data_IF_389644461031
#
_entry.id   IF_389644461031
#
_cell.length_a   1.000
_cell.length_b   1.000
_cell.length_c   1.000
_cell.angle_alpha   90.00
_cell.angle_beta   90.00
_cell.angle_gamma   90.00
#
_symmetry.space_group_name_H-M   'P 1'
#
loop_
_entity.id
_entity.type
_entity.pdbx_description
1 polymer ?
2 non-polymer ?
3 water ?
#
# COMPACT_ATOMS: atom_id res chain seq x y z
N UNK A 15 43.43 15.92 -8.77
CA UNK A 15 42.84 17.09 -8.13
C UNK A 15 42.94 17.04 -6.60
N UNK A 16 43.41 18.13 -5.99
CA UNK A 16 43.53 18.23 -4.53
C UNK A 16 42.16 18.53 -3.93
N UNK A 17 41.80 17.84 -2.82
CA UNK A 17 40.54 18.02 -2.09
C UNK A 17 40.52 19.37 -1.35
N UNK A 18 39.40 20.11 -1.43
CA UNK A 18 39.23 21.34 -0.68
C UNK A 18 38.59 20.94 0.63
N UNK A 19 39.33 21.07 1.73
CA UNK A 19 38.82 20.65 3.03
C UNK A 19 37.93 21.73 3.63
N UNK A 20 36.69 21.83 3.13
CA UNK A 20 35.66 22.81 3.56
C UNK A 20 34.31 22.09 3.64
N UNK A 21 33.38 22.58 4.47
CA UNK A 21 32.08 21.92 4.63
C UNK A 21 30.92 22.76 4.20
N UNK A 22 29.98 22.15 3.47
CA UNK A 22 28.76 22.81 3.04
C UNK A 22 27.85 23.05 4.27
N UNK A 23 27.19 24.18 4.29
CA UNK A 23 26.28 24.58 5.36
C UNK A 23 24.86 24.50 4.91
N UNK A 24 23.98 23.92 5.77
CA UNK A 24 22.55 23.77 5.50
C UNK A 24 21.76 23.77 6.77
N UNK A 25 20.56 24.36 6.71
CA UNK A 25 19.62 24.36 7.84
C UNK A 25 18.91 23.01 7.79
N UNK A 26 19.20 22.13 8.74
CA UNK A 26 18.66 20.77 8.70
C UNK A 26 17.36 20.59 9.45
N UNK A 27 16.42 19.88 8.80
CA UNK A 27 15.13 19.51 9.36
C UNK A 27 15.44 18.60 10.56
N UNK A 28 14.80 18.87 11.68
CA UNK A 28 15.06 18.21 12.95
C UNK A 28 13.71 17.79 13.55
N UNK A 29 13.63 16.71 14.35
CA UNK A 29 12.33 16.35 14.95
C UNK A 29 11.74 17.42 15.88
N UNK A 30 12.56 18.37 16.38
CA UNK A 30 12.06 19.46 17.25
C UNK A 30 11.13 20.45 16.50
N UNK A 31 11.12 20.39 15.15
CA UNK A 31 10.28 21.30 14.35
C UNK A 31 8.87 20.73 14.14
N UNK A 32 8.58 19.57 14.76
CA UNK A 32 7.30 18.89 14.64
C UNK A 32 6.79 18.53 16.02
N UNK A 33 5.71 19.18 16.41
CA UNK A 33 5.02 18.97 17.68
C UNK A 33 4.30 17.61 17.64
N UNK A 34 4.55 16.76 18.63
CA UNK A 34 3.92 15.45 18.75
C UNK A 34 2.48 15.61 19.25
N UNK A 35 1.47 15.20 18.45
CA UNK A 35 0.07 15.31 18.85
C UNK A 35 -0.49 14.02 19.43
N UNK A 36 -0.30 12.89 18.72
CA UNK A 36 -0.75 11.56 19.16
C UNK A 36 -0.10 10.46 18.31
N UNK A 37 -0.18 9.22 18.79
CA UNK A 37 0.28 8.01 18.08
C UNK A 37 -0.89 7.65 17.18
N UNK A 38 -0.61 7.43 15.89
CA UNK A 38 -1.63 7.03 14.92
C UNK A 38 -1.70 5.51 14.83
N UNK A 39 -0.54 4.87 14.94
CA UNK A 39 -0.49 3.41 14.87
C UNK A 39 0.91 2.88 14.69
N UNK A 40 0.99 1.67 14.19
CA UNK A 40 2.23 0.94 13.99
C UNK A 40 2.42 0.58 12.53
N UNK A 41 3.48 1.11 11.94
CA UNK A 41 3.89 0.83 10.57
C UNK A 41 4.76 -0.40 10.51
N UNK A 42 5.33 -0.71 9.33
CA UNK A 42 6.16 -1.89 9.11
C UNK A 42 7.36 -2.00 10.05
N UNK A 43 8.04 -0.87 10.39
CA UNK A 43 9.22 -0.89 11.29
C UNK A 43 9.20 0.05 12.48
N UNK A 44 8.13 0.78 12.65
CA UNK A 44 8.04 1.69 13.79
C UNK A 44 6.68 2.30 13.94
N UNK A 45 6.55 3.16 14.95
CA UNK A 45 5.32 3.88 15.24
C UNK A 45 5.11 5.03 14.26
N UNK A 46 3.83 5.34 13.98
CA UNK A 46 3.52 6.50 13.18
C UNK A 46 2.80 7.47 14.10
N UNK A 47 3.23 8.73 14.12
CA UNK A 47 2.66 9.81 14.94
C UNK A 47 2.02 10.89 14.10
N UNK A 48 0.97 11.50 14.62
CA UNK A 48 0.38 12.69 14.03
C UNK A 48 1.21 13.85 14.64
N UNK A 49 1.79 14.67 13.78
CA UNK A 49 2.63 15.81 14.21
C UNK A 49 2.14 17.09 13.54
N UNK A 50 2.53 18.25 14.10
CA UNK A 50 2.19 19.54 13.55
C UNK A 50 3.48 20.33 13.40
N UNK A 51 3.74 20.80 12.18
CA UNK A 51 4.91 21.61 11.86
C UNK A 51 4.85 22.91 12.67
N UNK A 52 5.93 23.21 13.38
CA UNK A 52 6.04 24.40 14.23
C UNK A 52 6.51 25.65 13.48
N UNK A 53 7.58 25.52 12.69
CA UNK A 53 8.20 26.66 12.00
C UNK A 53 8.18 26.55 10.47
N UNK A 54 8.70 27.59 9.81
CA UNK A 54 8.83 27.62 8.35
C UNK A 54 7.55 27.92 7.60
N UNK A 55 7.61 27.80 6.27
CA UNK A 55 6.52 28.07 5.33
C UNK A 55 5.32 27.17 5.53
N UNK A 56 5.55 25.89 5.89
CA UNK A 56 4.47 24.94 6.15
C UNK A 56 4.09 24.88 7.66
N UNK A 57 4.32 25.97 8.42
CA UNK A 57 3.96 26.00 9.85
C UNK A 57 2.45 25.76 10.03
N UNK A 58 2.08 24.97 11.06
CA UNK A 58 0.71 24.58 11.45
C UNK A 58 0.18 23.40 10.62
N UNK A 59 0.95 22.93 9.63
CA UNK A 59 0.55 21.79 8.79
C UNK A 59 0.63 20.50 9.56
N UNK A 60 -0.39 19.64 9.39
CA UNK A 60 -0.39 18.31 9.98
C UNK A 60 0.34 17.34 9.07
N UNK A 61 1.08 16.40 9.65
CA UNK A 61 1.80 15.36 8.94
C UNK A 61 1.77 14.08 9.73
N UNK A 62 2.09 12.96 9.10
CA UNK A 62 2.28 11.69 9.76
C UNK A 62 3.80 11.51 9.83
N UNK A 63 4.32 11.25 11.03
CA UNK A 63 5.75 11.06 11.23
C UNK A 63 5.98 9.59 11.58
N UNK A 64 6.77 8.91 10.75
CA UNK A 64 7.14 7.52 11.02
C UNK A 64 8.55 7.59 11.56
N UNK A 65 8.80 6.91 12.71
CA UNK A 65 10.08 6.92 13.42
C UNK A 65 10.65 5.52 13.55
N UNK A 66 11.92 5.34 13.15
CA UNK A 66 12.62 4.09 13.34
C UNK A 66 13.61 4.29 14.48
N UNK A 67 13.45 3.52 15.58
CA UNK A 67 14.29 3.58 16.78
C UNK A 67 15.44 2.59 16.66
N UNK A 68 16.50 2.80 17.49
CA UNK A 68 17.76 2.01 17.56
C UNK A 68 18.20 1.54 16.16
N UNK A 69 18.16 2.50 15.21
CA UNK A 69 18.45 2.37 13.79
C UNK A 69 19.84 1.79 13.49
N UNK A 70 20.83 2.03 14.38
CA UNK A 70 22.19 1.54 14.24
C UNK A 70 22.30 0.01 14.40
N UNK A 71 21.48 -0.58 15.29
CA UNK A 71 21.46 -2.02 15.56
C UNK A 71 20.51 -2.78 14.61
N UNK A 72 19.33 -2.20 14.31
CA UNK A 72 18.32 -2.79 13.42
C UNK A 72 18.73 -2.56 11.95
N UNK A 73 19.76 -3.30 11.48
CA UNK A 73 20.36 -3.17 10.15
C UNK A 73 19.34 -3.47 9.00
N UNK A 74 18.52 -4.53 9.11
CA UNK A 74 17.54 -4.86 8.05
C UNK A 74 16.39 -3.83 7.98
N UNK A 75 15.94 -3.32 9.13
CA UNK A 75 14.91 -2.30 9.16
C UNK A 75 15.46 -0.96 8.63
N UNK A 76 16.78 -0.68 8.85
CA UNK A 76 17.45 0.54 8.38
C UNK A 76 17.61 0.56 6.84
N UNK A 77 18.07 -0.54 6.23
CA UNK A 77 18.25 -0.63 4.77
C UNK A 77 16.88 -0.47 4.03
N UNK A 78 15.82 -1.01 4.63
CA UNK A 78 14.47 -0.97 4.07
C UNK A 78 13.85 0.40 4.30
N UNK A 79 14.24 1.10 5.37
CA UNK A 79 13.76 2.47 5.62
C UNK A 79 14.36 3.42 4.56
N UNK A 80 15.63 3.21 4.20
CA UNK A 80 16.36 3.95 3.16
C UNK A 80 15.72 3.65 1.78
N UNK A 81 15.42 2.37 1.50
CA UNK A 81 14.75 1.97 0.26
C UNK A 81 13.37 2.66 0.21
N UNK A 82 12.63 2.66 1.32
CA UNK A 82 11.30 3.26 1.41
C UNK A 82 11.37 4.77 1.08
N UNK A 83 12.39 5.45 1.64
CA UNK A 83 12.64 6.85 1.39
C UNK A 83 12.88 7.05 -0.13
N UNK A 84 13.76 6.22 -0.73
CA UNK A 84 14.13 6.32 -2.14
C UNK A 84 12.92 6.13 -3.06
N UNK A 85 12.05 5.14 -2.73
CA UNK A 85 10.83 4.88 -3.49
C UNK A 85 9.96 6.15 -3.45
N UNK A 86 9.74 6.69 -2.23
CA UNK A 86 8.88 7.87 -2.02
C UNK A 86 9.35 9.13 -2.74
N UNK A 87 10.67 9.30 -2.88
CA UNK A 87 11.26 10.45 -3.56
C UNK A 87 11.05 10.31 -5.09
N UNK A 88 11.08 9.08 -5.60
CA UNK A 88 10.93 8.75 -7.02
C UNK A 88 9.48 8.83 -7.52
N UNK A 89 8.52 8.34 -6.70
CA UNK A 89 7.10 8.25 -7.07
C UNK A 89 6.40 9.60 -7.13
N UNK A 90 5.52 9.76 -8.13
CA UNK A 90 4.66 10.94 -8.28
C UNK A 90 3.33 10.45 -8.85
N UNK A 91 2.39 10.16 -7.94
CA UNK A 91 1.12 9.57 -8.36
C UNK A 91 -0.02 10.01 -7.46
N UNK A 92 -1.27 10.15 -7.98
CA UNK A 92 -2.37 10.59 -7.10
C UNK A 92 -2.75 9.65 -5.96
N UNK A 93 -2.42 8.36 -6.08
CA UNK A 93 -2.83 7.39 -5.07
C UNK A 93 -1.66 6.83 -4.30
N UNK A 94 -0.55 7.54 -4.32
CA UNK A 94 0.63 7.18 -3.56
C UNK A 94 1.01 8.37 -2.66
N UNK A 95 1.19 8.12 -1.36
CA UNK A 95 1.58 9.14 -0.35
C UNK A 95 2.83 9.94 -0.76
N UNK A 96 2.80 11.25 -0.48
CA UNK A 96 3.92 12.16 -0.71
C UNK A 96 4.81 12.22 0.54
N UNK A 97 6.13 12.16 0.32
CA UNK A 97 7.11 12.32 1.39
C UNK A 97 7.50 13.78 1.38
N UNK A 98 7.40 14.43 2.54
CA UNK A 98 7.75 15.84 2.71
C UNK A 98 9.17 16.05 3.23
N UNK A 99 9.62 15.22 4.17
CA UNK A 99 10.94 15.29 4.78
C UNK A 99 11.41 13.91 5.14
N UNK A 100 12.72 13.74 5.21
CA UNK A 100 13.43 12.56 5.70
C UNK A 100 14.68 13.10 6.36
N UNK A 101 14.94 12.70 7.61
CA UNK A 101 16.10 13.14 8.36
C UNK A 101 16.41 12.14 9.46
N UNK A 102 17.57 12.26 10.05
CA UNK A 102 17.98 11.35 11.09
C UNK A 102 18.74 12.02 12.19
N UNK A 103 18.79 11.37 13.36
CA UNK A 103 19.58 11.74 14.56
C UNK A 103 20.36 10.46 14.91
N UNK A 104 21.18 10.48 15.99
CA UNK A 104 21.88 9.26 16.39
C UNK A 104 20.84 8.19 16.80
N UNK A 105 20.92 7.04 16.19
CA UNK A 105 19.99 5.95 16.44
C UNK A 105 18.50 6.17 16.16
N UNK A 106 18.13 7.19 15.34
CA UNK A 106 16.72 7.42 14.92
C UNK A 106 16.57 7.93 13.48
N UNK A 107 15.66 7.34 12.68
CA UNK A 107 15.36 7.79 11.32
C UNK A 107 13.92 8.28 11.30
N UNK A 108 13.64 9.36 10.56
CA UNK A 108 12.30 9.95 10.50
C UNK A 108 11.83 10.18 9.07
N UNK A 109 10.55 9.86 8.81
CA UNK A 109 9.89 10.12 7.55
C UNK A 109 8.67 10.95 7.87
N UNK A 110 8.56 12.11 7.22
CA UNK A 110 7.43 13.02 7.35
C UNK A 110 6.57 12.87 6.09
N UNK A 111 5.35 12.34 6.25
CA UNK A 111 4.47 12.04 5.12
C UNK A 111 3.15 12.77 5.24
N UNK A 112 2.35 12.78 4.14
CA UNK A 112 1.01 13.36 4.20
C UNK A 112 0.27 12.66 5.34
N UNK A 113 -0.57 13.40 6.05
CA UNK A 113 -1.44 12.84 7.07
C UNK A 113 -2.75 12.55 6.36
N UNK A 114 -3.15 11.28 6.28
CA UNK A 114 -4.39 10.89 5.60
C UNK A 114 -5.51 10.94 6.62
N UNK A 115 -6.38 11.93 6.49
CA UNK A 115 -7.41 12.24 7.45
C UNK A 115 -8.55 11.22 7.55
N UNK A 116 -8.74 10.40 6.53
CA UNK A 116 -9.81 9.40 6.53
C UNK A 116 -9.54 8.07 7.21
N UNK A 117 -8.35 7.86 7.76
CA UNK A 117 -8.01 6.59 8.38
C UNK A 117 -7.77 5.49 7.36
N UNK A 118 -7.67 4.22 7.81
CA UNK A 118 -7.41 3.12 6.89
C UNK A 118 -8.70 2.38 6.45
N UNK A 119 -8.58 1.59 5.39
CA UNK A 119 -9.69 0.83 4.85
C UNK A 119 -10.09 -0.32 5.77
N UNK A 120 -9.14 -0.88 6.55
CA UNK A 120 -9.44 -1.95 7.50
C UNK A 120 -10.48 -1.48 8.53
N UNK A 121 -10.35 -0.24 9.07
CA UNK A 121 -11.34 0.27 10.02
C UNK A 121 -12.74 0.27 9.37
N UNK A 122 -12.86 0.77 8.12
CA UNK A 122 -14.15 0.79 7.41
C UNK A 122 -14.68 -0.63 7.17
N UNK A 123 -13.80 -1.52 6.67
CA UNK A 123 -14.14 -2.92 6.38
C UNK A 123 -14.63 -3.64 7.62
N UNK A 124 -13.91 -3.52 8.75
CA UNK A 124 -14.32 -4.16 10.01
C UNK A 124 -15.71 -3.66 10.48
N UNK A 125 -16.01 -2.38 10.29
CA UNK A 125 -17.31 -1.83 10.72
C UNK A 125 -18.47 -2.31 9.87
N UNK A 126 -18.24 -2.41 8.55
CA UNK A 126 -19.25 -2.78 7.57
C UNK A 126 -19.31 -4.28 7.26
N UNK A 127 -18.29 -5.07 7.69
CA UNK A 127 -18.11 -6.52 7.49
C UNK A 127 -17.64 -6.75 6.05
N UNK A 128 -18.40 -6.24 5.08
CA UNK A 128 -18.02 -6.32 3.66
C UNK A 128 -18.53 -5.11 2.90
N UNK A 129 -17.89 -4.81 1.78
CA UNK A 129 -18.27 -3.68 0.94
C UNK A 129 -19.14 -4.13 -0.20
N UNK A 130 -19.93 -3.21 -0.76
CA UNK A 130 -20.69 -3.48 -1.99
C UNK A 130 -19.67 -3.63 -3.15
N UNK A 131 -20.09 -4.33 -4.22
CA UNK A 131 -19.25 -4.45 -5.41
C UNK A 131 -18.92 -3.08 -6.01
N UNK A 132 -19.88 -2.13 -6.01
CA UNK A 132 -19.61 -0.76 -6.49
C UNK A 132 -18.45 -0.10 -5.72
N UNK A 133 -18.40 -0.24 -4.37
CA UNK A 133 -17.30 0.28 -3.54
C UNK A 133 -15.97 -0.41 -3.81
N UNK A 134 -15.99 -1.75 -3.89
CA UNK A 134 -14.80 -2.59 -4.17
C UNK A 134 -14.21 -2.21 -5.54
N UNK A 135 -15.08 -2.05 -6.56
CA UNK A 135 -14.65 -1.68 -7.90
C UNK A 135 -13.88 -0.34 -7.83
N UNK A 136 -14.42 0.64 -7.09
CA UNK A 136 -13.76 1.96 -6.91
C UNK A 136 -12.35 1.81 -6.30
N UNK A 137 -12.26 1.16 -5.13
CA UNK A 137 -11.01 1.00 -4.36
C UNK A 137 -9.95 0.24 -5.15
N UNK A 138 -10.36 -0.88 -5.77
CA UNK A 138 -9.45 -1.66 -6.57
C UNK A 138 -9.03 -0.92 -7.80
N UNK A 139 -9.94 -0.11 -8.41
CA UNK A 139 -9.55 0.65 -9.60
C UNK A 139 -8.44 1.67 -9.26
N UNK A 140 -8.58 2.43 -8.17
CA UNK A 140 -7.49 3.36 -7.79
C UNK A 140 -6.22 2.61 -7.43
N UNK A 141 -6.38 1.45 -6.77
CA UNK A 141 -5.25 0.61 -6.38
C UNK A 141 -4.51 0.04 -7.57
N UNK A 142 -5.23 -0.36 -8.63
CA UNK A 142 -4.59 -0.92 -9.83
C UNK A 142 -3.69 0.13 -10.49
N UNK A 143 -4.13 1.41 -10.52
CA UNK A 143 -3.28 2.48 -11.08
C UNK A 143 -2.06 2.71 -10.23
N UNK A 144 -2.20 2.69 -8.89
CA UNK A 144 -1.04 2.86 -7.98
C UNK A 144 -0.07 1.71 -8.13
N UNK A 145 -0.57 0.45 -8.13
CA UNK A 145 0.31 -0.72 -8.32
C UNK A 145 1.04 -0.67 -9.65
N UNK A 146 0.36 -0.32 -10.73
CA UNK A 146 1.00 -0.23 -12.04
C UNK A 146 2.09 0.82 -12.10
N UNK A 147 1.87 1.98 -11.44
CA UNK A 147 2.89 3.02 -11.36
C UNK A 147 4.15 2.46 -10.71
N UNK A 148 3.99 1.72 -9.59
CA UNK A 148 5.13 1.11 -8.86
C UNK A 148 5.86 0.07 -9.73
N UNK A 149 5.09 -0.75 -10.44
CA UNK A 149 5.59 -1.79 -11.35
C UNK A 149 6.41 -1.16 -12.48
N UNK A 150 5.97 0.01 -13.01
CA UNK A 150 6.67 0.72 -14.09
C UNK A 150 8.06 1.22 -13.67
N UNK A 151 8.25 1.41 -12.37
CA UNK A 151 9.51 1.84 -11.77
C UNK A 151 10.36 0.65 -11.25
N UNK A 152 9.94 -0.59 -11.54
CA UNK A 152 10.64 -1.81 -11.11
C UNK A 152 10.39 -2.20 -9.67
N UNK A 153 9.27 -1.75 -9.11
CA UNK A 153 8.93 -2.03 -7.71
C UNK A 153 7.85 -3.10 -7.57
N UNK A 154 7.97 -3.97 -6.57
CA UNK A 154 6.94 -4.94 -6.18
C UNK A 154 6.43 -4.37 -4.85
N UNK A 155 5.15 -4.08 -4.74
CA UNK A 155 4.64 -3.54 -3.49
C UNK A 155 4.71 -4.56 -2.33
N UNK A 156 4.19 -5.79 -2.56
CA UNK A 156 4.25 -6.95 -1.64
C UNK A 156 3.42 -6.85 -0.39
N UNK A 157 3.18 -5.66 0.14
CA UNK A 157 2.47 -5.58 1.41
C UNK A 157 1.02 -5.09 1.32
N UNK A 158 0.24 -5.63 0.37
CA UNK A 158 -1.16 -5.26 0.28
C UNK A 158 -1.88 -5.93 1.43
N UNK A 159 -2.77 -5.18 2.06
CA UNK A 159 -3.60 -5.52 3.21
C UNK A 159 -4.45 -4.25 3.44
N UNK A 160 -5.70 -4.35 3.93
CA UNK A 160 -6.51 -3.13 4.06
C UNK A 160 -5.94 -2.08 5.04
N UNK A 161 -5.06 -2.47 5.99
CA UNK A 161 -4.38 -1.55 6.93
C UNK A 161 -3.45 -0.60 6.19
N UNK A 162 -2.98 -1.01 5.01
CA UNK A 162 -2.05 -0.25 4.18
C UNK A 162 -2.74 0.61 3.13
N UNK A 163 -4.08 0.58 3.12
CA UNK A 163 -4.85 1.41 2.21
C UNK A 163 -5.44 2.52 3.05
N UNK A 164 -4.87 3.72 2.90
CA UNK A 164 -5.33 4.88 3.67
C UNK A 164 -6.30 5.71 2.85
N UNK A 165 -7.14 6.49 3.51
CA UNK A 165 -8.10 7.32 2.79
C UNK A 165 -7.86 8.79 3.11
N UNK A 166 -8.02 9.67 2.12
CA UNK A 166 -7.93 11.11 2.36
C UNK A 166 -9.31 11.64 2.75
N UNK A 167 -9.39 12.95 3.05
CA UNK A 167 -10.63 13.59 3.48
C UNK A 167 -11.77 13.42 2.45
N UNK A 168 -11.43 13.28 1.16
CA UNK A 168 -12.39 13.05 0.07
C UNK A 168 -12.81 11.58 -0.05
N UNK A 169 -11.99 10.65 0.45
CA UNK A 169 -12.32 9.24 0.30
C UNK A 169 -11.50 8.51 -0.76
N UNK A 170 -10.57 9.21 -1.44
CA UNK A 170 -9.66 8.58 -2.40
C UNK A 170 -8.58 7.84 -1.61
N UNK A 171 -7.97 6.82 -2.22
CA UNK A 171 -6.99 6.00 -1.52
C UNK A 171 -5.57 6.54 -1.61
N UNK A 172 -4.71 6.04 -0.70
CA UNK A 172 -3.26 6.24 -0.74
C UNK A 172 -2.55 5.04 -0.20
N UNK A 173 -1.51 4.59 -0.92
CA UNK A 173 -0.59 3.57 -0.41
C UNK A 173 0.46 4.36 0.29
N UNK A 174 0.83 3.99 1.52
CA UNK A 174 1.73 4.81 2.32
C UNK A 174 2.99 4.12 2.85
N UNK A 175 2.93 2.79 3.04
CA UNK A 175 4.01 2.02 3.68
C UNK A 175 4.73 1.09 2.71
N UNK A 176 5.98 1.45 2.39
CA UNK A 176 6.86 0.74 1.45
C UNK A 176 8.00 -0.01 2.11
N UNK A 177 7.93 -0.16 3.43
CA UNK A 177 8.97 -0.84 4.21
C UNK A 177 9.25 -2.26 3.76
N UNK A 178 8.20 -2.99 3.36
CA UNK A 178 8.33 -4.38 2.91
C UNK A 178 8.37 -4.53 1.38
N UNK A 179 8.40 -3.41 0.62
CA UNK A 179 8.43 -3.45 -0.85
C UNK A 179 9.79 -3.92 -1.42
N UNK A 180 9.88 -4.09 -2.74
CA UNK A 180 11.12 -4.51 -3.36
C UNK A 180 11.37 -3.64 -4.58
N UNK A 181 12.59 -3.12 -4.69
CA UNK A 181 13.04 -2.26 -5.80
C UNK A 181 13.89 -3.09 -6.76
N UNK A 182 14.19 -2.51 -7.94
CA UNK A 182 15.08 -3.05 -8.98
C UNK A 182 14.69 -4.44 -9.49
N UNK A 183 13.39 -4.70 -9.63
CA UNK A 183 12.91 -5.97 -10.14
C UNK A 183 12.45 -5.75 -11.59
N UNK A 184 13.36 -6.01 -12.53
CA UNK A 184 13.16 -5.87 -13.97
C UNK A 184 13.88 -6.99 -14.72
N UNK A 185 13.58 -7.15 -16.03
CA UNK A 185 14.12 -8.18 -16.91
C UNK A 185 13.88 -9.59 -16.34
N UNK A 186 14.94 -10.33 -15.96
CA UNK A 186 14.84 -11.68 -15.41
C UNK A 186 15.08 -11.76 -13.89
N UNK A 187 15.23 -10.60 -13.21
CA UNK A 187 15.45 -10.55 -11.77
C UNK A 187 14.16 -10.93 -11.02
N UNK A 188 14.32 -11.63 -9.88
CA UNK A 188 13.24 -12.07 -9.00
C UNK A 188 13.66 -11.71 -7.57
N UNK A 189 12.67 -11.62 -6.67
CA UNK A 189 12.89 -11.37 -5.25
C UNK A 189 12.62 -12.72 -4.55
N UNK A 190 13.28 -12.94 -3.41
CA UNK A 190 13.19 -14.24 -2.72
C UNK A 190 12.80 -14.17 -1.26
N UNK A 191 12.62 -12.95 -0.73
CA UNK A 191 12.23 -12.68 0.65
C UNK A 191 10.85 -13.17 0.99
N UNK A 192 10.65 -13.46 2.27
CA UNK A 192 9.38 -13.93 2.77
C UNK A 192 8.95 -12.89 3.84
N UNK A 193 8.25 -11.86 3.38
CA UNK A 193 7.81 -10.71 4.17
C UNK A 193 6.42 -10.29 3.77
N UNK A 194 5.66 -9.82 4.75
CA UNK A 194 4.28 -9.39 4.51
C UNK A 194 3.33 -10.24 5.32
N UNK A 195 2.04 -10.00 5.15
CA UNK A 195 1.01 -10.75 5.87
C UNK A 195 0.75 -11.98 5.02
N UNK A 196 0.90 -13.16 5.64
CA UNK A 196 0.81 -14.48 4.99
C UNK A 196 -0.45 -14.65 4.13
N UNK A 197 -1.66 -14.31 4.67
CA UNK A 197 -2.93 -14.47 3.96
C UNK A 197 -2.99 -13.79 2.57
N UNK A 198 -2.20 -12.74 2.34
CA UNK A 198 -2.15 -12.01 1.06
C UNK A 198 -1.02 -12.48 0.14
N UNK A 199 -0.14 -13.40 0.60
CA UNK A 199 1.01 -13.84 -0.22
C UNK A 199 0.64 -14.76 -1.39
N UNK A 200 1.26 -14.50 -2.54
CA UNK A 200 1.13 -15.31 -3.73
C UNK A 200 1.80 -16.68 -3.48
N UNK A 201 1.38 -17.77 -4.17
CA UNK A 201 2.01 -19.08 -3.96
C UNK A 201 3.52 -19.06 -4.16
N UNK A 202 4.03 -18.33 -5.20
CA UNK A 202 5.48 -18.23 -5.48
C UNK A 202 6.25 -17.52 -4.34
N UNK A 203 5.56 -16.67 -3.56
CA UNK A 203 6.16 -16.02 -2.38
C UNK A 203 6.25 -17.10 -1.27
N UNK A 204 5.17 -17.83 -1.06
CA UNK A 204 5.10 -18.88 -0.02
C UNK A 204 6.12 -20.02 -0.26
N UNK A 205 6.23 -20.53 -1.50
CA UNK A 205 7.16 -21.65 -1.79
C UNK A 205 8.60 -21.22 -2.05
N UNK A 206 8.91 -19.89 -1.93
CA UNK A 206 10.26 -19.28 -2.04
C UNK A 206 10.94 -19.43 -3.41
N UNK A 207 10.16 -19.69 -4.46
CA UNK A 207 10.69 -19.96 -5.80
C UNK A 207 11.05 -18.67 -6.59
N UNK A 208 10.80 -17.52 -6.00
CA UNK A 208 11.06 -16.27 -6.68
C UNK A 208 9.78 -15.60 -7.10
N UNK A 209 9.71 -14.31 -6.90
CA UNK A 209 8.53 -13.52 -7.24
C UNK A 209 8.91 -12.20 -7.90
N UNK A 210 7.97 -11.68 -8.69
CA UNK A 210 8.09 -10.42 -9.45
C UNK A 210 6.80 -9.62 -9.19
N UNK A 211 6.56 -8.59 -10.01
CA UNK A 211 5.36 -7.74 -9.92
C UNK A 211 4.05 -8.55 -9.99
N UNK A 212 4.02 -9.71 -10.69
CA UNK A 212 2.80 -10.55 -10.78
C UNK A 212 2.28 -11.05 -9.42
N UNK A 213 3.16 -11.11 -8.38
CA UNK A 213 2.79 -11.48 -7.01
C UNK A 213 1.82 -10.46 -6.46
N UNK A 214 1.98 -9.17 -6.83
CA UNK A 214 1.03 -8.12 -6.40
C UNK A 214 -0.39 -8.34 -6.91
N UNK A 215 -0.54 -8.95 -8.09
CA UNK A 215 -1.87 -9.19 -8.66
C UNK A 215 -2.60 -10.32 -7.94
N UNK A 216 -1.84 -11.33 -7.41
CA UNK A 216 -2.44 -12.36 -6.57
C UNK A 216 -2.95 -11.64 -5.27
N UNK A 217 -2.08 -10.81 -4.63
CA UNK A 217 -2.48 -10.07 -3.42
C UNK A 217 -3.71 -9.17 -3.62
N UNK A 218 -3.80 -8.56 -4.80
CA UNK A 218 -4.90 -7.72 -5.25
C UNK A 218 -6.20 -8.55 -5.27
N UNK A 219 -6.11 -9.81 -5.73
CA UNK A 219 -7.23 -10.76 -5.71
C UNK A 219 -7.68 -11.08 -4.29
N UNK A 220 -6.69 -11.30 -3.36
CA UNK A 220 -7.02 -11.62 -1.94
C UNK A 220 -7.75 -10.45 -1.31
N UNK A 221 -7.24 -9.25 -1.54
CA UNK A 221 -7.82 -8.02 -1.02
C UNK A 221 -9.25 -7.87 -1.55
N UNK A 222 -9.45 -8.11 -2.85
CA UNK A 222 -10.76 -8.06 -3.50
C UNK A 222 -11.75 -9.04 -2.82
N UNK A 223 -11.32 -10.30 -2.67
CA UNK A 223 -12.12 -11.35 -2.04
C UNK A 223 -12.50 -10.94 -0.62
N UNK A 224 -11.51 -10.46 0.17
CA UNK A 224 -11.79 -10.04 1.55
C UNK A 224 -12.79 -8.89 1.61
N UNK A 225 -12.61 -7.86 0.76
CA UNK A 225 -13.53 -6.72 0.73
C UNK A 225 -14.95 -7.14 0.34
N UNK A 226 -15.09 -8.06 -0.63
CA UNK A 226 -16.40 -8.49 -1.09
C UNK A 226 -17.13 -9.45 -0.16
N UNK A 227 -16.39 -10.25 0.63
CA UNK A 227 -16.99 -11.33 1.45
C UNK A 227 -16.84 -11.16 2.96
N UNK A 228 -15.90 -10.31 3.39
CA UNK A 228 -15.58 -10.14 4.81
C UNK A 228 -14.64 -11.23 5.34
N UNK A 229 -14.15 -12.13 4.45
CA UNK A 229 -13.25 -13.19 4.91
C UNK A 229 -12.11 -13.42 3.95
N UNK A 230 -11.10 -14.13 4.42
CA UNK A 230 -9.95 -14.43 3.58
C UNK A 230 -10.16 -15.72 2.77
N UNK A 231 -9.70 -15.76 1.50
CA UNK A 231 -9.92 -16.97 0.69
C UNK A 231 -9.12 -18.19 1.14
N UNK A 232 -7.85 -17.96 1.56
CA UNK A 232 -6.95 -19.06 1.92
C UNK A 232 -6.43 -18.80 3.29
N UNK A 233 -6.98 -19.53 4.26
CA UNK A 233 -6.61 -19.34 5.66
C UNK A 233 -6.86 -20.60 6.46
N UNK A 234 -5.88 -20.95 7.27
CA UNK A 234 -5.95 -22.13 8.13
C UNK A 234 -5.99 -21.75 9.59
N UNK A 235 -5.80 -22.74 10.46
CA UNK A 235 -5.84 -22.56 11.92
C UNK A 235 -4.62 -21.81 12.46
N UNK A 236 -3.52 -21.79 11.68
CA UNK A 236 -2.28 -21.10 12.06
C UNK A 236 -1.54 -20.69 10.77
N UNK A 237 -0.47 -19.89 10.87
CA UNK A 237 0.23 -19.40 9.68
C UNK A 237 0.78 -20.52 8.79
N UNK A 238 1.21 -21.64 9.38
CA UNK A 238 1.75 -22.77 8.62
C UNK A 238 0.66 -23.43 7.77
N UNK A 239 -0.56 -23.56 8.33
CA UNK A 239 -1.66 -24.16 7.57
C UNK A 239 -2.12 -23.23 6.45
N UNK A 240 -2.17 -21.90 6.72
CA UNK A 240 -2.56 -20.89 5.72
C UNK A 240 -1.59 -21.00 4.51
N UNK A 241 -0.28 -21.13 4.79
CA UNK A 241 0.77 -21.28 3.77
C UNK A 241 0.50 -22.46 2.84
N UNK A 242 0.26 -23.65 3.39
CA UNK A 242 -0.05 -24.83 2.55
C UNK A 242 -1.40 -24.67 1.83
N UNK A 243 -2.36 -23.96 2.46
CA UNK A 243 -3.64 -23.71 1.79
C UNK A 243 -3.50 -22.75 0.62
N UNK A 244 -2.55 -21.81 0.69
CA UNK A 244 -2.30 -20.92 -0.47
C UNK A 244 -1.70 -21.77 -1.61
N UNK A 245 -0.79 -22.70 -1.27
CA UNK A 245 -0.14 -23.57 -2.28
C UNK A 245 -1.12 -24.49 -2.97
N UNK A 246 -2.18 -24.89 -2.28
CA UNK A 246 -3.21 -25.75 -2.89
C UNK A 246 -4.20 -24.90 -3.71
N UNK A 247 -4.44 -23.64 -3.28
CA UNK A 247 -5.34 -22.68 -3.91
C UNK A 247 -6.74 -23.27 -4.24
N UNK A 248 -7.33 -24.05 -3.32
CA UNK A 248 -8.68 -24.60 -3.54
C UNK A 248 -9.66 -23.52 -3.01
N UNK A 249 -10.22 -22.75 -3.91
CA UNK A 249 -11.08 -21.62 -3.59
C UNK A 249 -12.53 -22.03 -3.55
N UNK A 250 -13.17 -21.71 -2.43
CA UNK A 250 -14.61 -21.91 -2.25
C UNK A 250 -15.26 -20.60 -2.64
N UNK A 251 -15.98 -20.57 -3.77
CA UNK A 251 -16.56 -19.33 -4.28
C UNK A 251 -17.94 -18.97 -3.67
N UNK A 252 -18.04 -17.86 -2.88
CA UNK A 252 -19.38 -17.46 -2.36
C UNK A 252 -20.32 -17.08 -3.52
N UNK A 253 -21.54 -17.60 -3.44
CA UNK A 253 -22.56 -17.53 -4.49
C UNK A 253 -23.30 -16.19 -4.57
N UNK A 254 -22.92 -15.21 -3.74
CA UNK A 254 -23.49 -13.86 -3.83
C UNK A 254 -22.57 -12.98 -4.69
N UNK A 255 -21.44 -13.52 -5.15
CA UNK A 255 -20.51 -12.73 -5.97
C UNK A 255 -21.03 -12.74 -7.41
N UNK A 256 -20.92 -11.58 -8.11
CA UNK A 256 -21.39 -11.47 -9.49
C UNK A 256 -20.53 -12.33 -10.45
N UNK A 257 -21.03 -12.65 -11.67
CA UNK A 257 -20.19 -13.40 -12.63
C UNK A 257 -18.89 -12.65 -12.95
N UNK A 258 -18.94 -11.30 -13.00
CA UNK A 258 -17.80 -10.41 -13.29
C UNK A 258 -16.74 -10.53 -12.19
N UNK A 259 -17.19 -10.56 -10.92
CA UNK A 259 -16.30 -10.68 -9.74
C UNK A 259 -15.70 -12.08 -9.71
N UNK A 260 -16.53 -13.10 -10.01
CA UNK A 260 -16.04 -14.49 -10.03
C UNK A 260 -15.01 -14.67 -11.15
N UNK A 261 -15.23 -14.03 -12.32
CA UNK A 261 -14.26 -14.15 -13.42
C UNK A 261 -12.91 -13.51 -13.02
N UNK A 262 -12.93 -12.31 -12.48
CA UNK A 262 -11.73 -11.61 -12.06
C UNK A 262 -10.92 -12.41 -11.02
N UNK A 263 -11.58 -12.89 -9.94
CA UNK A 263 -10.97 -13.70 -8.90
C UNK A 263 -10.29 -14.95 -9.46
N UNK A 264 -10.99 -15.72 -10.32
CA UNK A 264 -10.41 -16.91 -10.92
C UNK A 264 -9.23 -16.59 -11.84
N UNK A 265 -9.26 -15.43 -12.52
CA UNK A 265 -8.17 -15.01 -13.42
C UNK A 265 -6.95 -14.49 -12.65
N UNK A 266 -7.16 -13.98 -11.42
CA UNK A 266 -6.08 -13.51 -10.55
C UNK A 266 -5.50 -14.66 -9.75
N UNK A 267 -6.34 -15.62 -9.35
CA UNK A 267 -5.88 -16.75 -8.54
C UNK A 267 -5.31 -17.88 -9.36
N UNK A 268 -4.33 -17.55 -10.19
CA UNK A 268 -3.60 -18.54 -11.00
C UNK A 268 -2.32 -18.77 -10.25
N UNK A 269 -2.06 -20.02 -9.84
CA UNK A 269 -0.85 -20.32 -9.06
C UNK A 269 0.41 -20.06 -9.84
N UNK A 270 0.40 -20.35 -11.14
CA UNK A 270 1.53 -20.05 -12.03
C UNK A 270 1.50 -18.53 -12.34
N UNK A 271 2.47 -17.73 -11.85
CA UNK A 271 2.44 -16.28 -12.08
C UNK A 271 2.47 -15.89 -13.57
N UNK A 272 3.08 -16.72 -14.44
CA UNK A 272 3.09 -16.43 -15.88
C UNK A 272 1.67 -16.45 -16.49
N UNK A 273 0.71 -17.16 -15.84
CA UNK A 273 -0.64 -17.29 -16.37
C UNK A 273 -1.68 -16.40 -15.69
N UNK A 274 -1.23 -15.58 -14.72
CA UNK A 274 -2.06 -14.69 -13.94
C UNK A 274 -2.48 -13.44 -14.71
N UNK A 275 -3.73 -12.95 -14.49
CA UNK A 275 -4.19 -11.70 -15.08
C UNK A 275 -3.27 -10.55 -14.62
N UNK A 276 -2.82 -9.76 -15.58
CA UNK A 276 -1.89 -8.65 -15.33
C UNK A 276 -0.45 -9.04 -15.59
N UNK A 277 -0.19 -10.34 -15.82
CA UNK A 277 1.17 -10.81 -16.06
C UNK A 277 1.52 -11.02 -17.52
N UNK A 278 0.52 -10.88 -18.39
CA UNK A 278 0.70 -10.99 -19.84
C UNK A 278 1.47 -9.79 -20.39
N UNK A 279 1.71 -9.71 -21.72
CA UNK A 279 2.48 -8.57 -22.25
C UNK A 279 1.82 -7.21 -22.07
N UNK A 280 0.48 -7.16 -22.00
CA UNK A 280 -0.25 -5.90 -21.83
C UNK A 280 -0.29 -5.41 -20.38
N UNK A 281 0.29 -6.18 -19.46
CA UNK A 281 0.39 -5.84 -18.04
C UNK A 281 -0.94 -5.46 -17.43
N UNK A 282 -0.99 -4.27 -16.84
CA UNK A 282 -2.17 -3.72 -16.16
C UNK A 282 -3.39 -3.59 -17.07
N UNK A 283 -3.18 -3.43 -18.40
CA UNK A 283 -4.30 -3.32 -19.34
C UNK A 283 -5.20 -4.56 -19.31
N UNK A 284 -4.63 -5.75 -19.01
CA UNK A 284 -5.41 -6.99 -18.84
C UNK A 284 -6.40 -6.85 -17.69
N UNK A 285 -6.01 -6.12 -16.64
CA UNK A 285 -6.93 -5.90 -15.51
C UNK A 285 -7.90 -4.78 -15.84
N UNK A 286 -7.39 -3.68 -16.41
CA UNK A 286 -8.23 -2.52 -16.71
C UNK A 286 -9.39 -2.84 -17.65
N UNK A 287 -9.16 -3.72 -18.64
CA UNK A 287 -10.19 -4.10 -19.60
C UNK A 287 -11.07 -5.28 -19.14
N UNK A 288 -10.85 -5.84 -17.93
CA UNK A 288 -11.69 -6.95 -17.45
C UNK A 288 -13.12 -6.42 -17.26
N UNK A 289 -14.12 -7.26 -17.53
CA UNK A 289 -15.55 -6.91 -17.41
C UNK A 289 -15.93 -6.35 -16.02
N UNK A 290 -15.24 -6.77 -14.95
CA UNK A 290 -15.51 -6.27 -13.60
C UNK A 290 -15.37 -4.74 -13.51
N UNK A 291 -14.45 -4.18 -14.29
CA UNK A 291 -14.17 -2.74 -14.32
C UNK A 291 -14.77 -1.99 -15.52
N UNK A 292 -15.71 -2.61 -16.25
CA UNK A 292 -16.26 -2.00 -17.47
C UNK A 292 -16.88 -0.59 -17.29
N UNK A 293 -17.45 -0.25 -16.12
CA UNK A 293 -18.03 1.09 -15.90
C UNK A 293 -16.96 2.16 -15.50
N UNK A 294 -15.70 1.73 -15.30
CA UNK A 294 -14.60 2.63 -14.90
C UNK A 294 -14.02 3.43 -16.07
N UNK A 295 -14.03 4.77 -15.94
CA UNK A 295 -13.40 5.70 -16.87
C UNK A 295 -12.05 5.91 -16.21
N UNK A 296 -11.00 5.22 -16.71
CA UNK A 296 -9.68 5.25 -16.06
C UNK A 296 -9.01 6.62 -16.09
N UNK A 297 -9.29 7.45 -17.11
CA UNK A 297 -8.71 8.80 -17.19
C UNK A 297 -9.29 9.71 -16.10
N UNK A 298 -10.65 9.72 -15.97
CA UNK A 298 -11.39 10.47 -14.93
C UNK A 298 -10.94 9.99 -13.52
N UNK A 299 -10.75 8.66 -13.35
CA UNK A 299 -10.28 8.06 -12.11
C UNK A 299 -8.89 8.62 -11.73
N UNK A 300 -7.90 8.58 -12.66
CA UNK A 300 -6.55 9.12 -12.42
C UNK A 300 -6.62 10.60 -12.04
N UNK A 301 -7.54 11.37 -12.68
CA UNK A 301 -7.72 12.80 -12.44
C UNK A 301 -8.47 13.10 -11.14
N UNK A 302 -8.80 12.05 -10.33
CA UNK A 302 -9.53 12.14 -9.05
C UNK A 302 -10.90 12.81 -9.28
N UNK A 303 -11.52 12.49 -10.43
CA UNK A 303 -12.79 13.05 -10.85
C UNK A 303 -13.96 12.11 -10.66
N UNK A 304 -13.70 10.92 -10.11
CA UNK A 304 -14.72 9.93 -9.78
C UNK A 304 -15.02 10.10 -8.29
N UNK A 305 -16.29 10.33 -7.95
CA UNK A 305 -16.66 10.52 -6.55
C UNK A 305 -16.44 9.23 -5.76
N UNK A 306 -15.65 9.26 -4.66
CA UNK A 306 -15.47 8.04 -3.86
C UNK A 306 -16.82 7.62 -3.29
N UNK A 307 -17.05 6.32 -3.03
CA UNK A 307 -18.40 5.90 -2.61
C UNK A 307 -18.74 6.27 -1.18
N UNK A 308 -17.71 6.55 -0.41
CA UNK A 308 -17.76 6.84 1.00
C UNK A 308 -16.85 8.02 1.31
N UNK A 309 -17.39 9.04 1.98
CA UNK A 309 -16.60 10.19 2.38
C UNK A 309 -16.31 9.98 3.87
N UNK A 310 -15.02 9.87 4.28
CA UNK A 310 -14.72 9.65 5.71
C UNK A 310 -14.75 10.93 6.53
N UNK A 318 -24.57 23.62 18.69
CA UNK A 318 -25.45 23.24 17.57
C UNK A 318 -26.92 23.05 18.01
N UNK A 319 -27.19 23.16 19.31
CA UNK A 319 -28.54 23.00 19.88
C UNK A 319 -29.28 24.32 19.95
N UNK A 320 -28.57 25.38 20.36
CA UNK A 320 -29.13 26.72 20.52
C UNK A 320 -29.94 27.18 19.33
N UNK A 321 -31.14 27.71 19.59
CA UNK A 321 -32.04 28.21 18.56
C UNK A 321 -32.83 29.40 19.12
N UNK A 322 -32.82 30.50 18.37
CA UNK A 322 -33.44 31.76 18.74
C UNK A 322 -33.51 32.59 17.44
N UNK A 323 -34.50 32.32 16.56
CA UNK A 323 -34.55 33.03 15.28
C UNK A 323 -35.03 34.48 15.39
#
# INVERSE_FOLDING_TARGET
GPNPQTEEVSIKEIAITHHVKEGHEKADPSQFELLKVLGQGSFGKVFLVKKISGSDARQLYAMKVLKKATLKVRDRVRTKMERDILVEVNHPFIVKLHYAFQTEGKLYLILDFLRGGDLFTRLSKEVMFTEEDVKFYLAELALALDHLHSLGIIYRDLKPENILLDEEGHIKLTDFGLSKESIDHEKKAYSFCGTVEYMAPEVVNRRGHTQSADWWSFGVLMFEMLTGTLPFQGKDRKETMTMILKAKLGMPQFLSPEAQSLLRMLFKRNPANRLGAGPDGVEEIKRHSFFSTIDWNKLYRREIHPPFKPATGRPEDTFYFDP
#
